data_IF_657092253809
#
_entry.id   IF_657092253809
#
_cell.length_a   1.000
_cell.length_b   1.000
_cell.length_c   1.000
_cell.angle_alpha   90.00
_cell.angle_beta   90.00
_cell.angle_gamma   90.00
#
_symmetry.space_group_name_H-M   'P 1'
#
loop_
_entity.id
_entity.type
_entity.pdbx_description
1 polymer ?
#
# COMPACT_ATOMS: atom_id res chain seq x y z
N UNK A 1 38.31 21.97 42.23
CA UNK A 1 36.82 21.45 43.21
C UNK A 1 36.93 19.96 42.32
N UNK A 2 37.43 19.04 42.60
CA UNK A 2 37.33 18.01 41.59
C UNK A 2 35.68 17.13 42.49
N UNK A 3 34.94 16.92 41.34
CA UNK A 3 33.52 16.33 41.26
C UNK A 3 33.64 14.99 42.78
N UNK A 4 35.13 14.58 42.32
CA UNK A 4 34.99 13.20 43.35
C UNK A 4 34.81 13.28 45.09
N UNK A 5 35.03 14.43 45.55
CA UNK A 5 35.06 14.44 47.09
C UNK A 5 33.09 14.58 47.47
N UNK A 6 32.17 14.86 46.61
CA UNK A 6 31.29 15.11 46.59
C UNK A 6 30.03 13.95 46.87
N UNK A 7 30.55 12.77 46.69
CA UNK A 7 30.59 11.56 46.85
C UNK A 7 30.55 10.53 48.32
N UNK A 8 28.90 10.36 49.03
CA UNK A 8 28.80 9.79 49.98
C UNK A 8 29.88 8.32 50.38
N UNK A 9 31.04 7.66 50.99
CA UNK A 9 31.71 7.05 51.54
C UNK A 9 30.60 5.36 51.41
N UNK A 10 29.18 5.61 51.70
CA UNK A 10 28.30 4.62 50.87
C UNK A 10 28.05 4.53 49.67
N UNK A 11 28.92 4.85 48.84
CA UNK A 11 28.84 4.26 47.37
C UNK A 11 29.85 3.87 46.37
N UNK A 12 31.20 3.93 47.17
CA UNK A 12 32.21 3.77 47.00
C UNK A 12 32.54 1.91 46.90
N UNK A 13 31.24 1.30 47.33
CA UNK A 13 31.45 -0.51 47.50
C UNK A 13 30.85 -0.55 46.01
N UNK A 14 29.94 0.03 45.53
CA UNK A 14 29.39 -0.63 44.26
C UNK A 14 29.83 -0.50 43.14
N UNK A 15 30.86 -1.68 42.50
CA UNK A 15 31.39 -1.50 41.16
C UNK A 15 30.53 -1.19 39.89
N UNK A 16 30.63 0.33 40.19
CA UNK A 16 30.13 1.04 38.72
C UNK A 16 31.03 0.24 37.61
N UNK A 17 31.98 -0.34 37.21
CA UNK A 17 32.56 -1.28 36.38
C UNK A 17 31.60 -2.24 35.79
N UNK A 18 30.84 -3.19 36.61
CA UNK A 18 30.26 -4.05 36.20
C UNK A 18 29.19 -3.69 35.06
N UNK A 19 29.02 -2.61 34.85
CA UNK A 19 27.31 -2.59 34.10
C UNK A 19 27.89 -1.62 32.68
N UNK A 20 28.75 -1.63 32.51
CA UNK A 20 29.25 -1.28 30.87
C UNK A 20 30.50 -1.88 30.48
N UNK A 21 29.86 -3.16 30.33
CA UNK A 21 30.26 -4.35 29.25
C UNK A 21 29.49 -3.84 27.93
N UNK A 22 29.97 -3.78 27.19
CA UNK A 22 29.30 -3.73 25.79
C UNK A 22 28.75 -5.06 25.74
N UNK A 23 27.59 -5.32 25.85
CA UNK A 23 27.48 -6.78 25.43
C UNK A 23 27.75 -6.74 23.61
N UNK A 24 28.23 -7.23 22.82
CA UNK A 24 28.67 -7.28 21.67
C UNK A 24 27.37 -7.80 21.06
N UNK A 25 26.88 -7.49 20.10
CA UNK A 25 25.60 -7.65 19.45
C UNK A 25 26.04 -9.34 18.66
N UNK A 26 24.98 -9.55 18.41
CA UNK A 26 24.97 -11.14 18.30
C UNK A 26 26.22 -11.15 17.08
N UNK A 27 27.08 -11.45 16.42
CA UNK A 27 27.99 -11.12 15.35
C UNK A 27 26.92 -12.40 14.30
N UNK A 28 26.10 -11.62 13.86
CA UNK A 28 25.05 -12.02 12.39
C UNK A 28 23.84 -11.05 12.26
N UNK A 29 23.22 -10.59 13.42
CA UNK A 29 22.40 -9.48 13.19
C UNK A 29 22.68 -8.06 12.74
N UNK A 30 23.28 -7.86 11.49
CA UNK A 30 22.98 -6.33 11.45
C UNK A 30 21.11 -6.35 11.32
N UNK A 31 21.09 -5.27 11.49
CA UNK A 31 19.62 -5.15 11.27
C UNK A 31 19.39 -5.01 9.59
N UNK A 32 18.35 -5.72 9.54
CA UNK A 32 18.24 -6.55 8.00
C UNK A 32 17.11 -5.17 7.87
N UNK A 33 17.75 -4.41 7.28
CA UNK A 33 16.80 -3.55 6.52
C UNK A 33 16.12 -4.35 5.45
N UNK A 34 14.90 -4.30 5.92
CA UNK A 34 14.59 -5.61 4.93
C UNK A 34 14.44 -4.62 3.74
N UNK A 35 14.77 -4.68 2.38
CA UNK A 35 14.63 -3.51 1.51
C UNK A 35 13.84 -4.43 0.44
N UNK A 36 12.68 -4.04 1.26
CA UNK A 36 11.26 -5.22 0.20
C UNK A 36 11.38 -4.32 -0.91
N UNK A 37 11.92 -4.29 -1.95
CA UNK A 37 12.01 -3.68 -2.91
C UNK A 37 11.75 -4.91 -4.19
N UNK A 38 10.66 -5.43 -3.97
CA UNK A 38 10.02 -6.14 -4.64
C UNK A 38 9.08 -6.00 -5.67
N UNK A 39 9.20 -6.59 -7.03
CA UNK A 39 8.58 -6.60 -8.03
C UNK A 39 7.00 -5.79 -7.93
N UNK A 40 6.30 -6.22 -7.17
CA UNK A 40 5.10 -6.78 -6.91
C UNK A 40 4.82 -5.40 -5.56
N UNK A 41 5.58 -4.90 -4.62
CA UNK A 41 5.44 -3.57 -3.73
C UNK A 41 5.96 -2.24 -4.69
N UNK A 42 6.36 -2.37 -5.58
CA UNK A 42 6.74 -1.70 -6.93
C UNK A 42 5.61 -1.28 -7.61
N UNK A 43 4.51 -2.47 -7.96
CA UNK A 43 3.57 -2.39 -9.06
C UNK A 43 2.54 -2.22 -7.86
N UNK A 44 2.48 -2.07 -7.12
CA UNK A 44 1.85 -1.40 -5.52
C UNK A 44 1.48 -0.51 -5.25
N UNK A 45 2.91 0.31 -5.25
CA UNK A 45 3.27 1.66 -5.27
C UNK A 45 2.61 2.40 -6.25
N UNK A 46 2.95 2.20 -7.25
CA UNK A 46 2.92 2.68 -8.58
C UNK A 46 0.88 2.72 -8.79
N UNK A 47 0.91 1.80 -8.34
CA UNK A 47 -0.80 1.82 -8.43
C UNK A 47 -1.52 2.51 -7.63
N UNK A 48 -0.99 2.24 -6.05
CA UNK A 48 -1.26 3.93 -5.05
C UNK A 48 -1.43 5.10 -5.33
N UNK A 49 -0.14 5.41 -6.24
CA UNK A 49 0.44 6.42 -6.73
C UNK A 49 -0.50 7.24 -7.73
N UNK A 50 -1.10 6.05 -8.49
CA UNK A 50 -2.44 6.26 -9.50
C UNK A 50 -3.64 6.77 -9.33
N UNK A 51 -3.85 5.86 -8.20
CA UNK A 51 -5.45 5.78 -7.41
C UNK A 51 -5.43 7.27 -6.72
N UNK A 52 -4.52 7.47 -6.05
CA UNK A 52 -4.70 9.09 -4.98
C UNK A 52 -4.63 10.35 -6.49
N UNK A 53 -4.15 9.65 -7.90
CA UNK A 53 -4.00 11.34 -8.82
C UNK A 53 -5.22 10.67 -9.30
N UNK A 54 -6.38 10.02 -9.73
CA UNK A 54 -7.41 10.12 -10.38
C UNK A 54 -8.42 10.31 -9.17
N UNK A 55 -8.11 9.45 -7.77
CA UNK A 55 -8.89 10.25 -6.79
C UNK A 55 -9.34 11.71 -6.66
N UNK A 56 -8.13 12.34 -6.79
CA UNK A 56 -7.30 13.67 -6.32
C UNK A 56 -8.22 14.66 -7.93
N UNK A 57 -8.28 14.20 -8.71
CA UNK A 57 -8.74 14.60 -10.05
C UNK A 57 -10.04 14.63 -10.15
N UNK A 58 -10.52 13.19 -9.56
CA UNK A 58 -12.37 13.20 -9.83
C UNK A 58 -13.12 13.86 -8.52
N UNK A 59 -12.25 14.20 -7.76
CA UNK A 59 -13.14 14.98 -6.29
C UNK A 59 -12.69 16.48 -6.54
N UNK A 60 -11.75 17.25 -7.73
CA UNK A 60 -11.71 18.42 -8.04
C UNK A 60 -11.92 19.10 -8.91
N UNK A 61 -11.84 18.01 -10.29
CA UNK A 61 -12.46 18.60 -12.04
C UNK A 61 -13.32 18.53 -12.03
N UNK A 62 -13.69 16.41 -11.89
CA UNK A 62 -14.54 16.09 -12.21
C UNK A 62 -16.07 16.58 -11.71
N UNK A 63 -16.23 16.43 -10.30
CA UNK A 63 -17.33 17.10 -9.43
C UNK A 63 -17.49 18.19 -9.96
N UNK A 64 -16.49 19.20 -10.77
CA UNK A 64 -16.79 20.74 -10.79
C UNK A 64 -17.13 20.84 -12.14
N UNK A 65 -17.09 19.61 -12.71
CA UNK A 65 -17.48 19.48 -14.78
C UNK A 65 -18.85 20.10 -14.93
N UNK A 66 -19.26 20.77 -15.26
CA UNK A 66 -20.74 21.65 -15.71
C UNK A 66 -21.80 19.96 -16.79
N UNK A 67 -20.45 19.63 -17.64
CA UNK A 67 -20.72 18.02 -18.49
C UNK A 67 -20.58 17.10 -17.99
N UNK A 68 -20.33 16.80 -16.87
CA UNK A 68 -20.21 15.45 -16.48
C UNK A 68 -21.69 15.23 -15.64
N UNK A 69 -22.72 14.06 -16.10
CA UNK A 69 -23.94 13.90 -15.11
C UNK A 69 -23.14 13.03 -14.13
N UNK A 70 -24.22 12.73 -12.74
CA UNK A 70 -24.47 11.96 -11.36
C UNK A 70 -23.63 10.39 -12.11
N UNK A 71 -24.52 9.78 -12.67
CA UNK A 71 -24.35 8.24 -13.15
C UNK A 71 -22.24 8.05 -13.24
N UNK A 72 -22.06 8.91 -14.41
CA UNK A 72 -21.02 8.95 -15.10
C UNK A 72 -19.63 9.53 -13.07
N UNK A 73 -20.02 10.59 -12.49
CA UNK A 73 -19.74 10.77 -11.62
C UNK A 73 -19.44 9.96 -10.52
N UNK A 74 -20.27 9.24 -10.38
CA UNK A 74 -20.41 7.93 -9.80
C UNK A 74 -19.64 6.44 -9.78
N UNK A 75 -19.61 6.58 -11.27
CA UNK A 75 -18.49 5.67 -11.92
C UNK A 75 -17.50 5.79 -11.22
N UNK A 76 -17.09 7.21 -11.82
CA UNK A 76 -15.70 7.63 -11.71
C UNK A 76 -15.25 7.65 -10.01
N UNK A 77 -16.18 7.58 -8.61
CA UNK A 77 -15.94 7.55 -7.45
C UNK A 77 -15.81 6.13 -7.45
N UNK A 78 -16.73 5.15 -7.49
CA UNK A 78 -16.44 4.12 -7.70
C UNK A 78 -15.37 3.37 -8.30
N UNK A 79 -15.07 3.50 -8.87
CA UNK A 79 -13.39 3.11 -9.80
C UNK A 79 -12.05 3.76 -8.76
N UNK A 80 -12.66 4.98 -8.65
CA UNK A 80 -11.02 5.55 -7.34
C UNK A 80 -11.15 4.76 -6.20
N UNK A 81 -12.23 4.57 -5.63
CA UNK A 81 -12.44 3.64 -4.23
C UNK A 81 -12.07 2.01 -4.50
N UNK A 82 -12.26 1.62 -5.47
CA UNK A 82 -11.71 -0.22 -5.56
C UNK A 82 -10.23 0.19 -5.95
N UNK A 83 -10.15 1.61 -7.03
CA UNK A 83 -8.31 1.04 -7.21
C UNK A 83 -7.39 1.20 -5.96
N UNK A 84 -7.82 1.97 -5.23
CA UNK A 84 -7.30 2.48 -3.73
C UNK A 84 -7.09 1.59 -3.03
N UNK A 85 -8.57 0.77 -2.81
CA UNK A 85 -8.95 -0.37 -1.88
C UNK A 85 -7.63 -1.83 -2.48
N UNK A 86 -7.83 -1.85 -3.90
CA UNK A 86 -7.08 -3.06 -4.37
C UNK A 86 -5.51 -2.47 -4.86
N UNK A 87 -5.27 -1.19 -4.65
CA UNK A 87 -3.82 -1.06 -4.98
C UNK A 87 -3.09 -0.87 -3.28
N UNK A 88 -4.25 -0.84 -2.14
CA UNK A 88 -3.60 -1.52 -0.92
C UNK A 88 -3.54 -3.20 -0.84
N UNK A 89 -4.36 -3.80 -1.08
CA UNK A 89 -4.31 -5.08 -1.09
C UNK A 89 -2.95 -5.71 -1.78
N UNK A 90 -2.91 -5.22 -3.14
CA UNK A 90 -1.71 -5.44 -3.39
C UNK A 90 -0.30 -5.00 -2.61
N UNK A 91 -0.20 -4.44 -1.90
CA UNK A 91 0.98 -4.41 -0.29
C UNK A 91 1.08 -5.67 0.24
N UNK A 92 -0.28 -6.44 0.79
CA UNK A 92 -0.09 -7.41 1.16
C UNK A 92 -0.16 -8.81 0.00
N UNK A 93 0.12 -8.33 -1.06
CA UNK A 93 0.01 -9.40 -2.33
C UNK A 93 1.21 -9.96 -2.06
N UNK A 94 2.76 -9.88 -1.86
CA UNK A 94 3.99 -10.36 -1.27
C UNK A 94 3.65 -11.81 0.07
N UNK A 95 2.46 -11.73 1.17
CA UNK A 95 2.55 -12.62 1.75
C UNK A 95 1.57 -13.57 1.95
N UNK A 96 0.92 -13.41 0.45
CA UNK A 96 0.14 -14.76 0.25
C UNK A 96 0.86 -15.82 -0.17
N UNK A 97 -0.18 -16.92 -0.19
CA UNK A 97 1.05 -18.45 -0.39
C UNK A 97 1.62 -18.03 -1.85
N UNK A 98 0.81 -18.05 -2.64
CA UNK A 98 0.68 -17.70 -3.79
C UNK A 98 1.27 -16.12 -4.49
N UNK A 99 1.89 -15.32 -3.82
CA UNK A 99 2.14 -13.71 -4.59
C UNK A 99 2.00 -13.83 -5.82
N UNK A 100 2.56 -14.46 -6.69
CA UNK A 100 1.96 -13.91 -8.52
C UNK A 100 1.02 -13.76 -8.94
N UNK A 101 0.06 -15.45 -8.11
CA UNK A 101 -1.13 -15.07 -8.72
C UNK A 101 -2.04 -14.26 -7.87
N UNK A 102 -1.96 -13.84 -6.79
CA UNK A 102 -2.59 -12.78 -6.26
C UNK A 102 -2.69 -11.37 -6.41
N UNK A 103 -1.32 -11.41 -6.71
CA UNK A 103 -0.95 -10.09 -7.71
C UNK A 103 -1.80 -9.67 -8.75
N UNK A 104 -1.22 -10.70 -10.15
CA UNK A 104 -1.82 -10.74 -10.78
C UNK A 104 -3.13 -10.63 -11.15
N UNK A 105 -4.10 -11.36 -10.29
CA UNK A 105 -5.79 -10.98 -10.02
C UNK A 105 -6.14 -9.62 -9.69
N UNK A 106 -5.52 -9.43 -8.50
CA UNK A 106 -5.50 -8.34 -8.27
C UNK A 106 -5.27 -6.64 -9.10
N UNK A 107 -4.08 -6.67 -9.81
CA UNK A 107 -3.82 -6.02 -10.76
C UNK A 107 -4.86 -6.20 -12.03
N UNK A 108 -4.79 -7.36 -12.49
CA UNK A 108 -5.93 -7.40 -13.75
C UNK A 108 -7.30 -6.76 -13.13
N UNK A 109 -7.90 -6.75 -12.09
CA UNK A 109 -8.89 -6.86 -11.85
C UNK A 109 -9.02 -5.06 -11.71
N UNK A 110 -7.80 -4.19 -11.24
CA UNK A 110 -7.76 -3.28 -11.66
C UNK A 110 -7.75 -2.02 -12.41
N UNK A 111 -6.99 -2.98 -13.79
CA UNK A 111 -7.03 -2.40 -15.00
C UNK A 111 -8.19 -2.68 -15.58
N UNK A 112 -8.91 -3.99 -15.48
CA UNK A 112 -10.39 -4.54 -16.28
C UNK A 112 -11.68 -3.65 -15.72
N UNK A 113 -11.42 -3.46 -14.51
CA UNK A 113 -12.88 -2.56 -13.83
C UNK A 113 -12.54 -1.22 -13.39
N UNK A 114 -11.42 -0.53 -12.95
CA UNK A 114 -11.73 0.64 -12.65
C UNK A 114 -11.27 1.20 -14.41
N UNK A 115 -10.06 0.48 -15.11
CA UNK A 115 -9.74 1.09 -16.10
C UNK A 115 -11.30 1.91 -17.28
N UNK A 116 -11.84 0.34 -17.63
CA UNK A 116 -13.29 1.36 -18.59
C UNK A 116 -13.91 2.16 -17.69
N UNK A 117 -14.26 1.97 -16.15
CA UNK A 117 -15.09 3.24 -15.48
C UNK A 117 -14.61 4.39 -15.68
N UNK A 118 -13.02 4.58 -15.68
CA UNK A 118 -12.35 6.35 -15.21
C UNK A 118 -12.74 6.22 -17.01
N UNK A 119 -12.63 5.27 -18.05
CA UNK A 119 -12.83 6.24 -19.59
C UNK A 119 -14.64 6.50 -19.64
N UNK A 120 -14.99 5.40 -19.09
CA UNK A 120 -16.66 5.96 -19.48
C UNK A 120 -16.66 7.39 -18.79
N UNK A 121 -16.32 7.55 -17.50
CA UNK A 121 -16.52 8.68 -16.50
C UNK A 121 -16.01 10.00 -17.55
N UNK A 122 -15.15 9.90 -17.78
CA UNK A 122 -13.99 10.79 -18.77
C UNK A 122 -15.35 11.48 -19.93
N UNK A 123 -15.38 10.06 -20.77
CA UNK A 123 -15.88 10.54 -22.27
C UNK A 123 -17.46 9.99 -22.39
N UNK A 124 -17.88 9.39 -21.50
CA UNK A 124 -18.87 9.15 -21.96
C UNK A 124 -19.31 8.19 -22.53
N UNK A 125 -18.08 7.33 -23.42
CA UNK A 125 -18.13 6.22 -23.77
C UNK A 125 -18.70 5.21 -22.98
N UNK A 126 -19.61 4.21 -23.64
CA UNK A 126 -19.66 2.96 -23.09
C UNK A 126 -19.45 1.58 -23.28
N UNK A 127 -18.56 1.98 -24.85
CA UNK A 127 -17.69 0.95 -25.26
C UNK A 127 -17.08 -0.35 -24.56
N UNK A 128 -16.81 0.37 -23.71
CA UNK A 128 -15.27 -0.83 -23.01
C UNK A 128 -16.28 -1.14 -21.49
N UNK A 129 -17.27 -1.10 -21.04
CA UNK A 129 -17.76 -1.03 -19.78
C UNK A 129 -18.08 -2.49 -19.77
N UNK A 130 -18.86 -2.85 -20.95
CA UNK A 130 -19.19 -4.30 -20.86
C UNK A 130 -18.24 -5.29 -20.41
N UNK A 131 -16.92 -5.07 -20.23
CA UNK A 131 -15.69 -5.85 -19.78
C UNK A 131 -15.81 -5.77 -18.14
N UNK A 132 -16.02 -4.80 -17.60
CA UNK A 132 -16.16 -4.41 -16.30
C UNK A 132 -16.29 -5.44 -15.58
N UNK A 133 -17.42 -6.20 -15.41
CA UNK A 133 -18.15 -7.26 -14.67
C UNK A 133 -16.56 -8.45 -14.57
N UNK A 134 -16.29 -8.98 -15.26
CA UNK A 134 -15.22 -9.87 -15.64
C UNK A 134 -13.77 -9.18 -14.71
N UNK A 135 -13.44 -8.01 -14.76
CA UNK A 135 -12.45 -7.23 -13.44
C UNK A 135 -13.05 -7.58 -12.07
N UNK A 136 -14.73 -7.29 -12.06
CA UNK A 136 -14.84 -7.53 -10.50
C UNK A 136 -14.85 -9.90 -10.28
N UNK A 137 -14.86 -10.49 -11.14
CA UNK A 137 -14.79 -11.39 -10.70
C UNK A 137 -13.27 -11.42 -10.36
N UNK A 138 -12.25 -10.89 -11.72
CA UNK A 138 -10.78 -10.84 -11.10
C UNK A 138 -10.45 -10.41 -9.57
N UNK A 139 -11.00 -9.50 -8.77
CA UNK A 139 -10.74 -8.95 -7.72
C UNK A 139 -11.45 -9.85 -6.91
N UNK A 140 -12.41 -10.78 -6.72
CA UNK A 140 -13.68 -11.45 -5.67
C UNK A 140 -12.32 -12.36 -6.00
N UNK A 141 -11.78 -13.32 -6.78
CA UNK A 141 -10.74 -14.41 -7.15
C UNK A 141 -9.64 -13.74 -6.05
N UNK A 142 -9.17 -12.79 -6.76
CA UNK A 142 -7.87 -12.14 -5.97
C UNK A 142 -7.93 -12.15 -4.64
N UNK A 143 -8.97 -12.03 -3.86
CA UNK A 143 -9.77 -11.83 -1.92
C UNK A 143 -9.62 -13.30 -1.84
N UNK A 144 -9.81 -14.33 -2.48
CA UNK A 144 -10.23 -15.55 -2.10
C UNK A 144 -8.22 -16.14 -2.26
N UNK A 145 -7.44 -15.42 -2.87
CA UNK A 145 -6.44 -16.74 -3.47
C UNK A 145 -5.79 -16.03 -2.11
N UNK A 146 -6.05 -15.14 -1.06
CA UNK A 146 -5.34 -14.60 -0.05
C UNK A 146 -5.32 -15.81 1.25
N UNK A 147 -6.31 -16.55 1.33
CA UNK A 147 -6.87 -17.62 1.80
C UNK A 147 -6.09 -18.84 1.74
N UNK A 148 -5.75 -19.15 0.68
CA UNK A 148 -4.60 -19.96 0.23
C UNK A 148 -3.59 -21.06 0.85
#
# INVERSE_FOLDING_TARGET
MNFLELIPNSLQFWPITEFVTPVPPPSGAAPQVVTMTGPILRLAGVSGAAAVILGAYGSHSLSKSAVVDGSRLKAFDTASRYHLIHSVALLGAPYAKFPKLTSALIAGGILIFCGPCYHYSITGSEAIRRITPTGGILFILGWLSFML
#
